data_IF_215599411629
#
_entry.id   IF_215599411629
#
_cell.length_a   1.000
_cell.length_b   1.000
_cell.length_c   1.000
_cell.angle_alpha   90.00
_cell.angle_beta   90.00
_cell.angle_gamma   90.00
#
_symmetry.space_group_name_H-M   'P 1'
#
loop_
_entity.id
_entity.type
_entity.pdbx_description
1 polymer ?
#
# COMPACT_ATOMS: atom_id res chain seq x y z
N UNK A 1 -70.80 29.45 -15.17
CA UNK A 1 -69.61 29.52 -14.47
C UNK A 1 -68.90 28.20 -14.62
N UNK A 2 -67.91 28.69 -14.63
CA UNK A 2 -66.69 27.23 -14.91
C UNK A 2 -65.90 26.43 -13.89
N UNK A 3 -65.35 25.44 -14.36
CA UNK A 3 -65.30 23.87 -13.36
C UNK A 3 -63.97 24.48 -12.69
N UNK A 4 -63.80 23.79 -11.44
CA UNK A 4 -62.52 23.79 -10.78
C UNK A 4 -62.21 22.51 -10.67
N UNK A 5 -60.66 22.76 -11.52
CA UNK A 5 -59.77 21.41 -11.76
C UNK A 5 -58.53 21.65 -10.86
N UNK A 6 -58.48 21.15 -9.62
CA UNK A 6 -57.20 21.17 -9.19
C UNK A 6 -56.50 20.11 -10.03
N UNK A 7 -54.82 20.98 -10.30
CA UNK A 7 -53.93 20.00 -11.02
C UNK A 7 -53.19 20.45 -9.96
N UNK A 8 -52.82 18.91 -9.62
CA UNK A 8 -51.81 18.57 -8.60
C UNK A 8 -50.64 17.99 -9.17
N UNK A 9 -49.93 19.05 -10.00
CA UNK A 9 -48.67 18.61 -10.84
C UNK A 9 -47.28 19.21 -10.08
N UNK A 10 -47.47 18.49 -8.86
CA UNK A 10 -46.00 18.82 -7.75
C UNK A 10 -45.08 17.60 -7.55
N UNK A 11 -44.34 16.83 -8.20
CA UNK A 11 -42.82 16.60 -7.68
C UNK A 11 -42.58 15.14 -7.85
N UNK A 12 -42.67 14.13 -8.61
CA UNK A 12 -42.23 12.99 -8.37
C UNK A 12 -40.52 12.89 -8.97
N UNK A 13 -39.85 13.77 -9.65
CA UNK A 13 -38.67 13.50 -9.77
C UNK A 13 -37.72 13.75 -8.81
N UNK A 14 -37.59 14.62 -7.54
CA UNK A 14 -36.78 14.72 -6.66
C UNK A 14 -36.98 13.31 -5.14
N UNK A 15 -37.97 12.65 -5.16
CA UNK A 15 -37.87 11.44 -4.74
C UNK A 15 -37.14 10.30 -4.81
N UNK A 16 -36.93 10.10 -6.84
CA UNK A 16 -36.57 9.25 -7.45
C UNK A 16 -34.49 9.40 -6.88
N UNK A 17 -34.28 10.69 -7.35
CA UNK A 17 -33.14 11.59 -7.39
C UNK A 17 -32.37 10.82 -6.06
N UNK A 18 -33.05 11.44 -5.07
CA UNK A 18 -32.79 11.00 -3.40
C UNK A 18 -32.58 9.75 -2.93
N UNK A 19 -33.38 8.96 -3.74
CA UNK A 19 -33.55 7.36 -3.56
C UNK A 19 -32.16 6.89 -4.33
N UNK A 20 -31.70 7.34 -5.21
CA UNK A 20 -30.69 7.01 -6.33
C UNK A 20 -29.79 7.40 -5.42
N UNK A 21 -29.09 8.42 -4.95
CA UNK A 21 -28.06 8.82 -4.21
C UNK A 21 -28.13 8.52 -2.76
N UNK A 22 -29.28 7.81 -2.37
CA UNK A 22 -29.01 6.99 -1.01
C UNK A 22 -28.20 5.66 -1.57
N UNK A 23 -28.51 5.34 -2.47
CA UNK A 23 -28.28 4.18 -3.08
C UNK A 23 -26.81 3.47 -3.69
N UNK A 24 -26.77 4.55 -4.16
CA UNK A 24 -25.18 4.82 -4.55
C UNK A 24 -23.99 5.07 -3.38
N UNK A 25 -24.99 5.64 -2.27
CA UNK A 25 -23.68 6.48 -1.29
C UNK A 25 -23.34 5.35 -0.29
N UNK A 26 -24.57 4.29 -0.12
CA UNK A 26 -24.54 2.73 0.53
C UNK A 26 -23.44 1.95 -0.27
N UNK A 27 -23.23 2.21 -1.71
CA UNK A 27 -22.33 1.06 -2.01
C UNK A 27 -20.91 1.75 -2.49
N UNK A 28 -21.11 2.71 -2.33
CA UNK A 28 -19.50 3.58 -2.78
C UNK A 28 -18.83 3.48 -0.92
N UNK A 29 -19.56 3.32 0.33
CA UNK A 29 -19.14 3.24 1.71
C UNK A 29 -18.38 1.48 1.99
N UNK A 30 -19.36 1.28 1.34
CA UNK A 30 -19.20 -0.04 1.38
C UNK A 30 -18.22 -0.83 1.14
N UNK A 31 -17.85 -0.15 -0.70
CA UNK A 31 -16.45 -0.55 -1.61
C UNK A 31 -15.07 0.04 -1.04
N UNK A 32 -15.29 1.47 -0.11
CA UNK A 32 -14.17 2.37 0.61
C UNK A 32 -13.89 1.05 1.86
N UNK A 33 -14.76 0.16 2.39
CA UNK A 33 -14.78 -0.27 3.68
C UNK A 33 -13.99 -1.71 3.14
N UNK A 34 -14.30 -1.90 2.03
CA UNK A 34 -13.49 -3.81 1.62
C UNK A 34 -12.31 -3.30 1.15
N UNK A 35 -12.38 -2.15 0.79
CA UNK A 35 -10.34 -1.69 0.00
C UNK A 35 -9.91 -1.52 1.41
N UNK A 36 -10.42 -1.06 2.48
CA UNK A 36 -9.45 -0.71 3.33
C UNK A 36 -9.17 -2.14 3.90
N UNK A 37 -10.02 -3.43 4.29
CA UNK A 37 -10.01 -4.34 4.75
C UNK A 37 -8.65 -5.43 3.72
N UNK A 38 -8.89 -4.81 2.51
CA UNK A 38 -8.25 -5.71 2.03
C UNK A 38 -6.46 -5.23 2.09
N UNK A 39 -6.27 -3.71 1.97
CA UNK A 39 -5.38 -3.37 2.53
C UNK A 39 -4.32 -3.95 3.14
N UNK A 40 -5.57 -3.77 4.57
CA UNK A 40 -5.36 -4.41 5.99
C UNK A 40 -4.78 -5.80 5.65
N UNK A 41 -5.53 -6.37 5.15
CA UNK A 41 -5.49 -8.35 5.01
C UNK A 41 -3.91 -8.41 4.28
N UNK A 42 -3.65 -7.84 3.16
CA UNK A 42 -2.33 -7.57 2.21
C UNK A 42 -1.36 -7.40 3.59
N UNK A 43 -1.24 -6.50 4.09
CA UNK A 43 -0.69 -5.95 5.22
C UNK A 43 -0.20 -7.38 6.31
N UNK A 44 -0.56 -8.07 6.20
CA UNK A 44 -0.84 -9.21 7.45
C UNK A 44 0.00 -10.19 6.64
N UNK A 45 -0.34 -10.73 5.60
CA UNK A 45 -0.17 -11.66 4.75
C UNK A 45 1.26 -11.82 4.32
N UNK A 46 1.61 -10.53 3.96
CA UNK A 46 2.89 -10.44 3.56
C UNK A 46 4.27 -11.11 3.92
N UNK A 47 4.33 -11.22 5.46
CA UNK A 47 5.05 -12.16 6.51
C UNK A 47 4.88 -13.43 6.27
N UNK A 48 3.31 -14.36 5.99
CA UNK A 48 3.07 -15.28 6.20
C UNK A 48 2.88 -16.10 4.88
N UNK A 49 3.54 -15.36 3.59
CA UNK A 49 3.50 -16.73 2.31
C UNK A 49 4.92 -16.71 2.10
N UNK A 50 5.52 -15.87 1.87
CA UNK A 50 7.07 -15.62 1.52
C UNK A 50 8.60 -15.66 2.82
N UNK A 51 8.48 -16.32 3.52
CA UNK A 51 9.70 -16.06 4.85
C UNK A 51 9.92 -14.54 4.63
N UNK A 52 9.57 -13.63 4.39
CA UNK A 52 9.73 -12.28 4.42
C UNK A 52 10.72 -12.27 3.73
N UNK A 53 10.17 -12.57 2.51
CA UNK A 53 11.00 -12.10 0.70
C UNK A 53 10.98 -10.40 0.64
N UNK A 54 11.99 -9.77 0.11
CA UNK A 54 12.12 -8.80 0.67
C UNK A 54 11.61 -7.84 -0.61
N UNK A 55 11.24 -8.96 -1.70
CA UNK A 55 10.47 -8.70 -3.46
C UNK A 55 9.05 -8.42 -2.65
N UNK A 56 8.43 -9.10 -2.01
CA UNK A 56 6.87 -9.60 -1.44
C UNK A 56 6.57 -7.94 -1.01
N UNK A 57 7.61 -7.79 0.26
CA UNK A 57 7.65 -6.37 1.01
C UNK A 57 6.99 -5.11 0.27
N UNK A 58 7.93 -5.02 -0.92
CA UNK A 58 7.83 -3.94 -1.91
C UNK A 58 6.12 -3.73 -3.23
N UNK A 59 6.11 -5.88 -3.39
CA UNK A 59 4.77 -5.14 -4.23
C UNK A 59 3.68 -4.87 -3.03
N UNK A 60 3.83 -5.49 -1.76
CA UNK A 60 2.76 -5.20 -1.02
C UNK A 60 2.49 -3.26 -1.17
N UNK A 61 3.72 -3.22 -1.01
CA UNK A 61 3.73 -1.48 -0.80
C UNK A 61 3.20 -1.23 -2.18
N UNK A 62 3.16 -1.46 -3.50
CA UNK A 62 2.99 -0.95 -4.60
C UNK A 62 1.72 -1.11 -4.72
N UNK A 63 1.08 -2.39 -4.36
CA UNK A 63 -0.60 -2.44 -4.45
C UNK A 63 -1.13 -1.45 -3.35
N UNK A 64 -0.37 -1.24 -1.95
CA UNK A 64 -1.20 -0.52 -1.20
C UNK A 64 -1.00 1.38 -1.37
N UNK A 65 -0.43 1.34 -2.67
CA UNK A 65 -0.24 2.67 -2.60
C UNK A 65 -1.50 2.99 -4.19
N UNK A 66 -1.67 1.74 -5.31
CA UNK A 66 -2.88 1.75 -5.79
C UNK A 66 -4.33 1.88 -4.92
N UNK A 67 -4.34 1.16 -4.36
CA UNK A 67 -5.40 1.53 -2.70
C UNK A 67 -5.56 2.44 -2.42
N UNK A 68 -4.95 3.40 -1.95
CA UNK A 68 -4.62 4.68 -1.75
C UNK A 68 -5.06 5.77 -2.55
N UNK A 69 -4.50 5.33 -3.98
CA UNK A 69 -5.40 6.51 -4.78
C UNK A 69 -7.05 6.31 -5.08
N UNK A 70 -7.13 5.10 -5.47
CA UNK A 70 -8.39 4.41 -5.42
C UNK A 70 -9.68 5.17 -4.13
N UNK A 71 -9.01 5.16 -2.64
CA UNK A 71 -9.55 5.55 -2.08
C UNK A 71 -9.75 7.19 -1.83
N UNK A 72 -8.95 7.57 -2.07
CA UNK A 72 -8.42 8.97 -2.56
C UNK A 72 -9.67 9.79 -3.49
N UNK A 73 -10.39 8.80 -4.40
CA UNK A 73 -10.73 8.79 -5.53
C UNK A 73 -12.56 8.99 -5.00
N UNK A 74 -12.82 7.87 -4.22
CA UNK A 74 -13.99 8.08 -3.21
C UNK A 74 -13.88 8.77 -2.30
N UNK A 75 -12.94 9.94 -1.58
CA UNK A 75 -13.12 10.81 -0.79
C UNK A 75 -13.11 11.83 -1.17
N UNK A 76 -13.09 12.19 -2.38
CA UNK A 76 -13.79 13.41 -3.11
C UNK A 76 -15.01 12.72 -3.77
N UNK A 77 -15.80 12.26 -3.29
CA UNK A 77 -17.13 11.72 -3.55
C UNK A 77 -17.75 11.66 -2.46
N UNK A 78 -17.43 12.10 -1.20
CA UNK A 78 -18.21 11.93 0.23
C UNK A 78 -17.89 13.25 0.51
N UNK A 79 -19.38 13.67 1.62
CA UNK A 79 -19.20 14.71 1.90
C UNK A 79 -18.25 15.01 3.20
N UNK A 80 -18.35 15.85 4.11
CA UNK A 80 -17.04 16.46 5.25
C UNK A 80 -17.69 15.46 6.24
N UNK A 81 -18.68 15.65 6.77
CA UNK A 81 -19.28 14.47 7.63
C UNK A 81 -19.53 13.07 7.92
N UNK A 82 -19.71 12.71 6.61
CA UNK A 82 -19.26 11.27 6.08
C UNK A 82 -17.77 10.80 6.14
N UNK A 83 -16.78 11.78 5.65
CA UNK A 83 -15.30 11.15 5.70
C UNK A 83 -15.18 11.21 7.22
N UNK A 84 -15.57 12.16 8.30
CA UNK A 84 -15.33 11.86 9.84
C UNK A 84 -15.83 10.58 10.29
N UNK A 85 -17.49 10.43 10.07
CA UNK A 85 -17.91 9.74 10.13
C UNK A 85 -17.31 8.05 9.80
N UNK A 86 -16.76 8.01 8.73
CA UNK A 86 -16.18 6.94 8.37
C UNK A 86 -14.45 6.91 8.90
N UNK A 87 -13.82 8.00 9.20
CA UNK A 87 -12.52 8.05 9.84
C UNK A 87 -12.90 7.70 11.17
N UNK A 88 -13.75 7.36 12.17
CA UNK A 88 -14.05 7.32 13.48
C UNK A 88 -14.48 6.34 13.69
N UNK A 89 -15.52 5.51 12.98
CA UNK A 89 -15.89 4.16 12.52
C UNK A 89 -14.90 3.36 12.36
N UNK A 90 -14.03 3.85 11.83
CA UNK A 90 -13.13 2.72 11.34
C UNK A 90 -11.14 3.17 11.56
N UNK A 91 -11.46 3.71 12.85
CA UNK A 91 -10.40 4.37 13.72
C UNK A 91 -8.99 3.30 14.10
N UNK A 92 -9.55 2.39 13.79
CA UNK A 92 -9.17 0.87 14.95
C UNK A 92 -8.41 0.35 13.45
N UNK A 93 -8.87 0.44 12.49
CA UNK A 93 -8.29 -0.32 11.42
C UNK A 93 -7.17 0.65 10.30
N UNK A 94 -7.49 2.02 10.53
CA UNK A 94 -6.44 3.01 10.32
C UNK A 94 -5.43 2.57 11.42
N UNK A 95 -5.37 2.45 12.28
CA UNK A 95 -4.11 2.57 13.62
C UNK A 95 -3.71 1.05 13.34
N UNK A 96 -4.40 0.14 12.98
CA UNK A 96 -3.42 -1.41 13.12
C UNK A 96 -2.80 -0.99 11.69
N UNK A 97 -3.60 -0.99 10.37
CA UNK A 97 -2.58 -0.39 8.85
C UNK A 97 -1.45 0.32 9.39
N UNK A 98 -0.95 1.35 9.99
CA UNK A 98 -0.37 2.37 10.23
C UNK A 98 0.73 1.35 10.91
N UNK A 99 0.66 0.91 11.97
CA UNK A 99 1.72 -0.64 12.67
C UNK A 99 2.07 -1.25 11.75
N UNK A 100 1.04 -2.17 10.91
CA UNK A 100 1.57 -3.37 10.27
C UNK A 100 2.72 -2.31 8.94
N UNK A 101 2.01 -1.20 8.49
CA UNK A 101 3.47 -0.42 7.73
C UNK A 101 4.71 -0.25 8.01
N UNK A 102 4.48 0.60 9.56
CA UNK A 102 5.79 0.41 10.39
C UNK A 102 6.60 -1.18 10.43
N UNK A 103 6.16 -1.90 10.44
CA UNK A 103 6.46 -3.28 10.50
C UNK A 103 7.42 -3.24 9.16
N UNK A 104 6.71 -3.62 8.36
CA UNK A 104 6.69 -3.54 6.68
C UNK A 104 8.21 -2.96 6.60
N UNK A 105 8.19 -1.34 6.60
CA UNK A 105 9.22 -0.49 6.83
C UNK A 105 10.57 -1.09 7.34
N UNK A 106 10.43 -1.17 8.85
CA UNK A 106 11.27 -1.59 9.49
C UNK A 106 11.90 -2.91 8.71
N UNK A 107 11.18 -3.78 8.29
CA UNK A 107 11.81 -5.00 7.51
C UNK A 107 12.66 -4.38 6.30
N UNK A 108 12.08 -4.14 5.65
CA UNK A 108 12.76 -3.15 3.97
C UNK A 108 14.17 -3.18 4.26
N UNK A 109 14.17 -1.90 5.60
CA UNK A 109 15.52 -1.46 5.64
C UNK A 109 16.23 -2.49 6.46
N UNK A 110 15.95 -3.21 7.30
CA UNK A 110 16.90 -4.17 7.59
C UNK A 110 17.42 -5.26 6.85
N UNK A 111 16.80 -5.44 6.02
CA UNK A 111 17.26 -6.75 4.50
C UNK A 111 17.77 -5.14 3.64
N UNK A 112 17.94 -4.31 2.94
CA UNK A 112 18.74 -3.36 2.88
C UNK A 112 19.82 -3.15 3.03
N UNK A 113 20.14 -3.12 4.40
CA UNK A 113 21.60 -2.52 5.33
C UNK A 113 22.31 -4.00 5.33
N UNK A 114 21.73 -5.13 5.32
CA UNK A 114 22.11 -6.28 5.02
C UNK A 114 23.01 -6.62 3.80
N UNK A 115 21.62 -6.70 2.73
CA UNK A 115 22.59 -6.52 1.36
C UNK A 115 23.41 -5.43 1.14
N UNK A 116 23.15 -4.17 1.85
CA UNK A 116 24.60 -3.27 1.88
C UNK A 116 26.01 -3.81 2.04
N UNK A 117 25.58 -4.33 3.48
CA UNK A 117 26.86 -5.27 4.28
C UNK A 117 27.13 -6.30 3.73
N UNK A 118 26.84 -6.99 2.35
CA UNK A 118 27.05 -8.49 2.20
C UNK A 118 27.89 -7.53 1.07
N UNK A 119 27.07 -6.62 0.32
CA UNK A 119 28.33 -6.30 -1.14
C UNK A 119 29.42 -5.67 -0.51
N UNK A 120 29.34 -4.98 0.29
CA UNK A 120 31.14 -4.54 1.30
C UNK A 120 31.80 -5.53 1.06
N UNK A 121 31.22 -6.46 1.66
CA UNK A 121 32.29 -7.50 2.12
C UNK A 121 32.65 -8.51 0.95
N UNK A 122 31.65 -8.78 0.21
CA UNK A 122 31.94 -9.22 -1.70
C UNK A 122 33.25 -8.50 -2.29
N UNK A 123 32.82 -7.14 -2.11
CA UNK A 123 34.00 -6.02 -2.67
C UNK A 123 35.54 -6.07 -1.54
N UNK A 124 35.30 -6.22 -0.99
CA UNK A 124 36.82 -6.59 0.10
C UNK A 124 37.38 -7.20 0.09
N UNK A 125 36.63 -8.90 -0.31
CA UNK A 125 37.31 -10.13 -0.78
C UNK A 125 37.54 -10.03 -2.12
N UNK A 126 36.99 -9.77 -3.49
CA UNK A 126 37.57 -9.57 -4.76
C UNK A 126 38.63 -8.46 -4.54
N UNK A 127 38.53 -7.61 -3.94
CA UNK A 127 39.75 -6.67 -3.73
C UNK A 127 40.84 -7.91 -3.36
N UNK A 128 40.72 -8.21 -2.16
CA UNK A 128 42.12 -8.82 -1.65
C UNK A 128 42.37 -10.43 -2.35
N UNK A 129 41.21 -11.11 -3.03
CA UNK A 129 41.77 -11.86 -4.29
C UNK A 129 42.54 -11.89 -5.27
N UNK A 130 41.96 -10.21 -5.61
CA UNK A 130 42.89 -9.48 -6.81
C UNK A 130 44.34 -9.14 -6.16
N UNK A 131 44.59 -8.73 -5.09
CA UNK A 131 45.86 -8.58 -4.69
C UNK A 131 46.61 -9.60 -4.85
N UNK A 132 46.32 -10.92 -3.79
CA UNK A 132 46.73 -12.42 -3.58
C UNK A 132 47.38 -12.67 -5.44
N UNK A 133 45.98 -12.99 -6.13
CA UNK A 133 46.19 -12.87 -7.56
C UNK A 133 47.15 -11.94 -8.58
N UNK A 134 47.70 -10.96 -8.07
CA UNK A 134 48.61 -10.53 -8.27
C UNK A 134 50.09 -10.57 -7.91
N UNK A 135 49.75 -10.49 -6.94
CA UNK A 135 51.26 -10.94 -5.88
C UNK A 135 51.81 -12.20 -6.06
N UNK A 136 51.31 -13.01 -6.34
CA UNK A 136 51.49 -14.88 -6.75
C UNK A 136 51.80 -14.64 -8.29
N UNK A 137 52.33 -13.36 -9.18
CA UNK A 137 53.03 -13.20 -9.87
C UNK A 137 54.74 -12.98 -9.51
N UNK A 138 54.79 -12.65 -8.34
CA UNK A 138 56.43 -12.37 -8.14
C UNK A 138 56.77 -13.12 -6.47
N UNK A 139 56.41 -14.25 -6.63
CA UNK A 139 57.15 -15.10 -5.31
C UNK A 139 58.23 -16.24 -6.39
N UNK A 140 57.94 -16.40 -7.61
CA UNK A 140 59.00 -17.52 -8.49
C UNK A 140 60.02 -16.71 -9.41
N UNK A 141 60.17 -15.69 -8.97
CA UNK A 141 61.34 -15.02 -10.18
C UNK A 141 62.67 -15.24 -9.27
N UNK A 142 63.51 -15.61 -9.49
CA UNK A 142 65.21 -15.48 -9.01
C UNK A 142 64.78 -17.28 -7.84
N UNK A 143 65.10 -17.71 -8.67
CA UNK A 143 65.61 -19.12 -8.56
C UNK A 143 65.82 -20.01 -10.04
N UNK A 144 66.45 -19.41 -10.63
CA UNK A 144 67.33 -19.79 -12.25
C UNK A 144 68.90 -19.26 -11.85
N UNK A 145 69.60 -20.34 -12.01
CA UNK A 145 70.86 -19.97 -12.16
C UNK A 145 71.27 -20.33 -13.40
#
# INVERSE_FOLDING_TARGET
>A
MNRCTASWVWDRNNTVEGILISMTHSTAFRSKENELLTMLKRLNDWQSDSDGAIDTAYAVLEMNQESLAALSEWDAQLSFEELRSFGEKNKNIFEAMIVKQKELIQFIKRESSKLSTQLSQMNHKSKAVKLYKNNDKSLFIDRDM
#
